data_IF_951515483616
#
_entry.id   IF_951515483616
#
_cell.length_a   1.000
_cell.length_b   1.000
_cell.length_c   1.000
_cell.angle_alpha   90.00
_cell.angle_beta   90.00
_cell.angle_gamma   90.00
#
_symmetry.space_group_name_H-M   'P 1'
#
loop_
_entity.id
_entity.type
_entity.pdbx_description
1 polymer ?
#
# COMPACT_ATOMS: atom_id res chain seq x y z
N UNK A 1 42.73 13.14 26.73
CA UNK A 1 42.85 12.61 25.11
C UNK A 1 41.94 11.44 25.14
N UNK A 2 42.09 10.29 24.99
CA UNK A 2 41.23 9.20 24.71
C UNK A 2 39.55 8.98 25.47
N UNK A 3 39.25 9.57 26.80
CA UNK A 3 37.78 9.71 27.53
C UNK A 3 36.94 10.51 26.49
N UNK A 4 37.56 11.97 26.00
CA UNK A 4 36.93 12.62 25.10
C UNK A 4 36.41 11.95 23.48
N UNK A 5 37.14 11.37 23.25
CA UNK A 5 37.03 10.27 21.74
C UNK A 5 36.31 8.99 21.86
N UNK A 6 36.21 8.41 23.32
CA UNK A 6 34.94 7.38 23.70
C UNK A 6 33.68 8.50 23.74
N UNK A 7 33.54 9.19 24.43
CA UNK A 7 32.30 10.08 24.61
C UNK A 7 32.12 10.27 23.12
N UNK A 8 32.64 10.96 22.41
CA UNK A 8 32.22 11.28 20.98
C UNK A 8 31.38 10.16 20.08
N UNK A 9 32.49 8.80 20.53
CA UNK A 9 31.99 7.66 19.74
C UNK A 9 30.28 7.00 20.04
N UNK A 10 30.32 7.06 21.32
CA UNK A 10 29.35 7.14 22.72
C UNK A 10 27.74 7.99 21.81
N UNK A 11 28.75 9.32 21.53
CA UNK A 11 26.89 9.72 21.09
C UNK A 11 26.76 9.88 19.97
N UNK A 12 27.86 9.58 19.09
CA UNK A 12 27.57 9.08 17.58
C UNK A 12 27.25 8.08 17.26
N UNK A 13 26.86 7.12 18.25
CA UNK A 13 26.12 5.70 18.49
C UNK A 13 24.73 6.04 19.12
N UNK A 14 24.58 6.61 20.09
CA UNK A 14 23.44 6.73 20.04
C UNK A 14 22.61 7.71 19.39
N UNK A 15 22.88 8.58 18.68
CA UNK A 15 23.05 9.30 17.86
C UNK A 15 21.78 8.62 16.32
N UNK A 16 22.49 7.57 15.88
CA UNK A 16 22.42 6.60 14.75
C UNK A 16 21.20 5.62 15.06
N UNK A 17 21.30 4.97 16.15
CA UNK A 17 20.10 4.33 17.24
C UNK A 17 19.07 4.96 16.95
N UNK A 18 19.02 6.24 17.98
CA UNK A 18 17.86 7.04 17.28
C UNK A 18 16.89 7.77 16.44
N UNK A 19 17.90 7.49 15.30
CA UNK A 19 18.14 7.55 13.85
C UNK A 19 17.11 7.04 13.34
N UNK A 20 17.62 5.44 13.76
CA UNK A 20 17.55 4.36 12.76
C UNK A 20 15.72 3.59 13.92
N UNK A 21 15.65 4.49 14.87
CA UNK A 21 14.84 3.99 15.69
C UNK A 21 13.13 4.66 15.39
N UNK A 22 13.32 5.66 14.98
CA UNK A 22 12.52 6.85 13.88
C UNK A 22 12.13 7.09 13.12
N UNK A 23 12.35 6.21 11.72
CA UNK A 23 12.20 5.70 10.85
C UNK A 23 11.48 4.76 10.89
N UNK A 24 9.84 4.50 11.23
CA UNK A 24 9.58 3.56 10.92
C UNK A 24 9.13 3.20 9.84
N UNK A 25 9.16 1.99 9.67
CA UNK A 25 9.67 1.23 8.55
C UNK A 25 8.31 0.86 7.31
N UNK A 26 7.69 1.83 7.08
CA UNK A 26 6.56 1.73 6.15
C UNK A 26 6.39 0.52 5.28
N UNK A 27 7.51 -0.40 5.22
CA UNK A 27 7.33 -1.72 4.21
C UNK A 27 5.98 -2.81 4.16
N UNK A 28 5.33 -2.34 5.24
CA UNK A 28 4.49 -2.80 4.94
C UNK A 28 3.01 -2.50 4.27
N UNK A 29 3.13 -0.73 4.43
CA UNK A 29 2.10 0.03 4.02
C UNK A 29 2.51 0.30 2.29
N UNK A 30 3.62 -0.10 1.98
CA UNK A 30 3.86 -0.32 0.34
C UNK A 30 3.24 -1.41 -0.42
N UNK A 31 3.59 -2.52 0.39
CA UNK A 31 3.11 -3.97 -0.36
C UNK A 31 1.34 -3.71 -0.14
N UNK A 32 0.60 -3.34 0.77
CA UNK A 32 -1.06 -3.11 0.77
C UNK A 32 -1.30 -2.33 -0.38
N UNK A 33 -0.37 -0.97 -0.73
CA UNK A 33 -0.48 -0.24 -1.67
C UNK A 33 -0.80 -0.45 -2.82
N UNK A 34 0.43 -1.28 -3.66
CA UNK A 34 0.88 -1.62 -4.67
C UNK A 34 -0.22 -3.38 -4.69
N UNK A 35 -0.82 -4.25 -3.97
CA UNK A 35 -1.98 -4.78 -3.93
C UNK A 35 -3.21 -4.02 -4.70
N UNK A 36 -3.66 -3.28 -3.68
CA UNK A 36 -4.87 -2.37 -3.83
C UNK A 36 -4.33 -2.09 -5.45
N UNK A 37 -3.95 -1.00 -5.85
CA UNK A 37 -3.27 -0.89 -7.58
C UNK A 37 -3.62 -1.98 -8.04
N UNK A 38 -3.16 -2.96 -8.27
CA UNK A 38 -3.27 -4.09 -9.37
C UNK A 38 -4.78 -4.57 -8.59
N UNK A 39 -5.19 -4.90 -7.52
CA UNK A 39 -6.46 -5.43 -8.19
C UNK A 39 -7.34 -4.57 -7.87
N UNK A 40 -7.48 -3.04 -7.94
CA UNK A 40 -8.71 -2.26 -7.81
C UNK A 40 -8.67 -1.11 -8.87
N UNK A 41 -7.72 -0.66 -9.13
CA UNK A 41 -6.94 0.14 -10.19
C UNK A 41 -7.29 -0.08 -11.75
N UNK A 42 -8.24 0.29 -12.54
CA UNK A 42 -7.49 0.63 -13.69
C UNK A 42 -8.44 2.07 -14.30
N UNK A 43 -7.58 3.01 -14.42
CA UNK A 43 -8.05 4.23 -14.89
C UNK A 43 -8.51 4.49 -16.36
N UNK A 44 -7.51 4.01 -17.19
CA UNK A 44 -7.72 3.87 -18.82
C UNK A 44 -9.06 3.26 -19.39
N UNK A 45 -9.61 2.93 -18.88
CA UNK A 45 -11.48 2.70 -19.49
C UNK A 45 -12.56 3.05 -18.81
N UNK A 46 -13.64 3.28 -19.69
CA UNK A 46 -15.16 3.79 -18.95
C UNK A 46 -15.77 2.21 -19.83
N UNK A 47 -16.38 2.03 -18.45
CA UNK A 47 -17.30 0.93 -18.34
C UNK A 47 -17.00 -0.84 -18.21
N UNK A 48 -18.01 -2.08 -17.83
CA UNK A 48 -17.54 -2.78 -17.98
C UNK A 48 -18.45 -3.99 -18.31
N UNK A 49 -18.42 -4.70 -18.96
CA UNK A 49 -19.30 -5.96 -19.71
C UNK A 49 -18.27 -6.97 -18.89
N UNK A 50 -18.58 -8.35 -19.53
CA UNK A 50 -18.39 -10.00 -18.52
C UNK A 50 -17.38 -10.11 -19.32
N UNK A 51 -16.63 -9.65 -20.37
CA UNK A 51 -15.53 -9.89 -21.46
C UNK A 51 -14.23 -8.94 -20.68
N UNK A 52 -14.40 -7.61 -20.59
CA UNK A 52 -13.34 -6.90 -19.75
C UNK A 52 -13.54 -7.30 -18.19
N UNK A 53 -14.36 -8.22 -17.45
CA UNK A 53 -14.60 -8.73 -16.31
C UNK A 53 -13.48 -9.96 -16.53
N UNK A 54 -14.06 -10.92 -17.40
CA UNK A 54 -13.36 -11.75 -17.40
C UNK A 54 -11.50 -11.98 -17.63
N UNK A 55 -11.06 -10.75 -18.60
CA UNK A 55 -9.94 -10.67 -19.08
C UNK A 55 -9.26 -9.79 -18.03
N UNK A 56 -9.96 -8.66 -16.92
CA UNK A 56 -9.19 -8.02 -16.06
C UNK A 56 -8.76 -9.11 -14.65
N UNK A 57 -9.91 -10.36 -14.44
CA UNK A 57 -9.74 -10.90 -13.52
C UNK A 57 -8.25 -11.57 -13.62
N UNK A 58 -7.82 -11.97 -14.76
CA UNK A 58 -7.26 -12.84 -15.04
C UNK A 58 -5.85 -12.17 -15.46
N UNK A 59 -5.64 -11.26 -16.06
CA UNK A 59 -4.57 -10.53 -16.11
C UNK A 59 -4.00 -9.78 -15.18
N UNK A 60 -5.04 -9.57 -14.05
CA UNK A 60 -4.30 -9.05 -12.55
C UNK A 60 -4.06 -10.18 -11.97
N UNK A 61 -3.91 -11.48 -11.70
CA UNK A 61 -4.19 -12.88 -11.50
C UNK A 61 -4.77 -12.87 -10.17
N UNK A 62 -5.93 -12.83 -10.71
CA UNK A 62 -7.24 -13.02 -9.66
C UNK A 62 -8.03 -14.38 -9.76
N UNK A 63 -7.20 -15.30 -10.10
CA UNK A 63 -7.99 -16.72 -11.13
C UNK A 63 -7.12 -17.44 -11.13
N UNK A 64 -5.81 -17.04 -10.51
CA UNK A 64 -4.51 -18.14 -10.45
C UNK A 64 -4.48 -19.70 -10.10
N UNK A 65 -4.84 -19.60 -8.99
CA UNK A 65 -5.53 -20.55 -8.30
C UNK A 65 -6.68 -21.08 -7.68
N UNK A 66 -7.26 -19.86 -7.13
CA UNK A 66 -8.88 -19.66 -7.22
C UNK A 66 -9.95 -18.68 -7.88
N UNK A 67 -10.68 -19.00 -8.06
CA UNK A 67 -11.48 -17.56 -8.82
C UNK A 67 -11.99 -16.43 -7.56
N UNK A 68 -11.55 -15.65 -7.53
CA UNK A 68 -11.72 -14.32 -7.05
C UNK A 68 -13.32 -14.04 -6.95
N UNK A 69 -14.61 -14.48 -5.91
CA UNK A 69 -15.55 -14.15 -6.01
C UNK A 69 -16.11 -12.85 -6.75
N UNK A 70 -15.84 -11.94 -5.90
CA UNK A 70 -16.35 -10.56 -6.01
C UNK A 70 -14.29 -9.94 -6.17
N UNK A 71 -15.13 -8.64 -7.43
CA UNK A 71 -13.74 -7.96 -6.82
C UNK A 71 -14.43 -6.55 -8.06
N UNK A 72 -14.01 -5.37 -7.52
CA UNK A 72 -14.29 -4.27 -7.97
C UNK A 72 -12.84 -3.23 -8.97
N UNK A 73 -13.19 -2.65 -9.75
CA UNK A 73 -12.07 -2.11 -10.76
C UNK A 73 -12.71 -0.83 -10.24
N UNK A 74 -12.15 0.70 -10.08
CA UNK A 74 -12.26 1.85 -10.18
C UNK A 74 -11.43 2.09 -11.37
N UNK A 75 -12.26 3.00 -11.90
CA UNK A 75 -11.79 3.50 -13.30
C UNK A 75 -11.39 5.15 -12.87
N UNK A 76 -10.56 5.60 -11.94
CA UNK A 76 -10.24 7.06 -11.52
C UNK A 76 -8.89 7.09 -11.57
N UNK A 77 -8.28 8.32 -11.88
CA UNK A 77 -6.82 8.65 -11.53
C UNK A 77 -6.44 8.12 -10.21
N UNK A 78 -5.20 7.67 -10.12
CA UNK A 78 -4.74 7.25 -8.99
C UNK A 78 -4.54 8.53 -7.59
N UNK A 79 -4.18 9.51 -8.34
CA UNK A 79 -4.52 11.21 -7.67
C UNK A 79 -5.90 11.00 -6.57
N UNK A 80 -6.95 10.86 -7.48
CA UNK A 80 -8.37 11.41 -7.34
C UNK A 80 -9.01 10.24 -6.20
N UNK A 81 -8.55 8.84 -6.49
CA UNK A 81 -8.56 7.84 -5.25
C UNK A 81 -7.66 8.41 -4.11
N UNK A 82 -6.42 8.57 -4.52
CA UNK A 82 -5.82 8.84 -2.82
C UNK A 82 -6.32 10.11 -2.19
N UNK A 83 -6.90 11.22 -3.04
CA UNK A 83 -7.47 12.12 -2.19
C UNK A 83 -8.92 11.69 -1.01
N UNK A 84 -9.58 10.62 -1.62
CA UNK A 84 -10.72 9.96 -0.76
C UNK A 84 -10.24 9.83 0.82
N UNK A 85 -8.30 9.11 1.01
CA UNK A 85 -7.85 9.45 2.32
C UNK A 85 -7.84 10.82 3.09
N UNK A 86 -8.14 11.75 1.99
CA UNK A 86 -7.74 12.90 3.12
C UNK A 86 -9.77 13.71 3.23
N UNK A 87 -10.52 12.81 3.16
CA UNK A 87 -11.92 12.98 3.99
C UNK A 87 -12.36 12.70 4.91
N UNK A 88 -13.49 13.01 5.80
CA UNK A 88 -14.11 12.48 6.73
C UNK A 88 -13.84 11.45 7.00
N UNK A 89 -13.39 10.90 8.07
CA UNK A 89 -12.91 9.40 8.23
C UNK A 89 -14.73 8.38 8.37
N UNK A 90 -14.59 7.65 8.67
CA UNK A 90 -15.94 6.93 8.62
C UNK A 90 -15.57 5.14 9.22
N UNK A 91 -16.57 5.04 9.92
CA UNK A 91 -16.38 3.62 10.52
C UNK A 91 -16.13 2.51 9.38
N UNK A 92 -15.44 1.27 9.12
CA UNK A 92 -14.78 0.37 8.53
C UNK A 92 -15.90 -0.59 8.40
N UNK A 93 -16.32 -1.61 8.27
CA UNK A 93 -16.86 -2.84 8.10
C UNK A 93 -15.52 -3.54 8.17
N UNK A 94 -15.93 -4.70 9.19
CA UNK A 94 -15.12 -6.02 9.47
C UNK A 94 -15.00 -6.79 8.35
N UNK A 95 -14.11 -7.49 7.64
CA UNK A 95 -14.23 -8.16 6.76
C UNK A 95 -14.01 -9.67 7.30
N UNK A 96 -15.28 -10.29 7.01
CA UNK A 96 -16.19 -11.52 7.63
C UNK A 96 -15.41 -12.29 6.72
N UNK A 97 -14.45 -12.47 5.38
CA UNK A 97 -14.65 -13.54 4.44
C UNK A 97 -13.51 -14.35 4.59
#
# INVERSE_FOLDING_TARGET
>A
MALQRTHSLLLLLLLTLLGLGLVQPSYGQNGMYQRFLRQHVHPEETGGNDRYCNMMMQRRKMTLHHCKRFNTFIHEDIWNIRSICSTTNIQCKEWQG
#
